data_IF_421212520036
#
_entry.id   IF_421212520036
#
_cell.length_a   1.000
_cell.length_b   1.000
_cell.length_c   1.000
_cell.angle_alpha   90.00
_cell.angle_beta   90.00
_cell.angle_gamma   90.00
#
_symmetry.space_group_name_H-M   'P 1'
#
loop_
_entity.id
_entity.type
_entity.pdbx_description
1 polymer ?
#
# COMPACT_ATOMS: atom_id res chain seq x y z
N UNK A 1 -20.38 11.69 -6.10
CA UNK A 1 -19.08 12.10 -7.06
C UNK A 1 -18.37 10.35 -6.98
N UNK A 2 -18.07 9.80 -8.33
CA UNK A 2 -17.32 8.42 -7.76
C UNK A 2 -15.85 8.81 -7.73
N UNK A 3 -15.20 8.05 -6.84
CA UNK A 3 -13.87 8.48 -6.47
C UNK A 3 -13.07 7.19 -6.83
N UNK A 4 -12.00 7.63 -7.66
CA UNK A 4 -10.94 6.43 -7.55
C UNK A 4 -9.66 7.03 -6.18
N UNK A 5 -9.64 6.01 -6.05
CA UNK A 5 -7.94 5.80 -5.16
C UNK A 5 -7.49 5.13 -5.54
N UNK A 6 -6.15 5.14 -5.98
CA UNK A 6 -4.97 4.60 -6.14
C UNK A 6 -4.04 4.90 -5.11
N UNK A 7 -3.38 3.16 -4.73
CA UNK A 7 -2.50 2.84 -4.00
C UNK A 7 -1.34 1.42 -4.29
N UNK A 8 -0.72 1.01 -3.02
CA UNK A 8 0.14 -0.23 -3.77
C UNK A 8 -0.01 -1.00 -2.31
N UNK A 9 -0.21 -2.58 -2.71
CA UNK A 9 -0.36 -3.76 -1.93
C UNK A 9 0.70 -4.12 -1.36
N UNK A 10 1.91 -3.89 -2.34
CA UNK A 10 3.44 -4.25 -2.84
C UNK A 10 4.06 -3.41 -2.84
N UNK A 11 5.22 -3.54 -1.92
CA UNK A 11 6.60 -2.33 -2.03
C UNK A 11 8.09 -3.51 -2.52
N UNK A 12 8.61 -2.70 -3.72
CA UNK A 12 10.03 -3.02 -3.43
C UNK A 12 10.92 -2.24 -2.26
N UNK A 13 11.22 -2.86 -1.01
CA UNK A 13 11.90 -2.44 0.04
C UNK A 13 13.34 -2.67 0.43
N UNK A 14 13.92 -1.81 1.41
CA UNK A 14 15.01 -2.34 2.03
C UNK A 14 14.65 -4.13 2.88
N UNK A 15 13.86 -4.28 2.67
CA UNK A 15 13.38 -5.36 3.07
C UNK A 15 13.66 -6.79 2.10
N UNK A 16 13.25 -6.36 1.02
CA UNK A 16 12.86 -7.39 -0.21
C UNK A 16 12.13 -7.02 -0.56
N UNK A 17 10.93 -7.49 -1.34
CA UNK A 17 9.32 -7.32 -1.52
C UNK A 17 8.63 -7.54 -0.54
N UNK A 18 7.49 -6.39 -0.32
CA UNK A 18 7.08 -6.34 1.53
C UNK A 18 5.64 -6.48 0.82
N UNK A 19 4.53 -7.46 1.45
CA UNK A 19 2.91 -7.42 1.05
C UNK A 19 2.29 -7.12 2.16
N UNK A 20 1.18 -6.14 1.83
CA UNK A 20 -0.09 -6.40 2.77
C UNK A 20 -1.37 -6.81 1.77
N UNK A 21 -0.87 -7.53 1.21
CA UNK A 21 -1.87 -7.82 0.21
C UNK A 21 -2.91 -8.80 1.12
N UNK A 22 -2.93 -9.28 2.45
CA UNK A 22 -3.49 -9.93 3.35
C UNK A 22 -4.73 -9.24 3.79
N UNK A 23 -4.33 -7.99 3.93
CA UNK A 23 -5.45 -6.45 5.02
C UNK A 23 -6.28 -6.90 4.09
N UNK A 24 -6.74 -7.16 2.33
CA UNK A 24 -7.85 -6.63 1.64
C UNK A 24 -8.30 -8.15 1.42
N UNK A 25 -7.56 -9.15 1.47
CA UNK A 25 -8.08 -10.16 1.09
C UNK A 25 -8.90 -11.23 2.39
N UNK A 26 -8.39 -10.95 3.56
CA UNK A 26 -9.28 -11.61 4.87
C UNK A 26 -9.90 -10.65 5.27
N UNK A 27 -10.17 -9.58 4.93
CA UNK A 27 -10.59 -8.59 5.86
C UNK A 27 -12.13 -7.34 5.13
N UNK A 28 -11.99 -7.20 3.89
CA UNK A 28 -12.58 -6.30 3.47
C UNK A 28 -13.86 -6.87 2.25
N UNK A 29 -13.37 -7.68 1.80
CA UNK A 29 -14.47 -8.41 1.02
C UNK A 29 -14.97 -9.67 1.24
N UNK A 30 -16.33 -9.62 0.27
CA UNK A 30 -17.55 -10.27 0.90
C UNK A 30 -17.30 -11.25 -0.60
N UNK A 31 -16.38 -11.19 -1.26
CA UNK A 31 -15.98 -11.99 -2.32
C UNK A 31 -15.14 -11.14 -2.73
N UNK A 32 -13.98 -12.49 -3.24
CA UNK A 32 -13.03 -12.03 -4.06
C UNK A 32 -12.62 -12.61 -5.18
N UNK A 33 -12.22 -12.39 -6.09
CA UNK A 33 -11.42 -12.68 -7.57
C UNK A 33 -10.46 -13.00 -7.60
N UNK A 34 -9.48 -14.01 -7.72
CA UNK A 34 -8.08 -14.41 -7.72
C UNK A 34 -7.68 -14.90 -9.20
N UNK A 35 -6.83 -13.90 -10.19
CA UNK A 35 -6.67 -13.74 -11.17
C UNK A 35 -5.07 -14.74 -11.55
N UNK A 36 -5.12 -15.79 -11.80
CA UNK A 36 -3.93 -16.41 -12.01
C UNK A 36 -3.93 -16.69 -13.31
N UNK A 37 -1.63 -16.76 -13.53
CA UNK A 37 -1.69 -17.10 -14.59
C UNK A 37 -0.33 -15.89 -15.11
N UNK A 38 0.55 -16.34 -15.83
CA UNK A 38 1.75 -15.55 -16.13
C UNK A 38 1.63 -14.14 -16.39
N UNK A 39 2.66 -13.70 -16.36
CA UNK A 39 2.99 -12.45 -17.10
C UNK A 39 2.72 -12.11 -18.53
N UNK A 40 1.80 -11.33 -18.76
CA UNK A 40 1.18 -10.37 -20.17
C UNK A 40 0.18 -11.59 -20.34
N UNK A 41 -1.10 -12.60 -19.76
CA UNK A 41 -2.13 -12.91 -19.18
C UNK A 41 -2.96 -11.86 -19.74
N UNK A 42 -2.65 -10.46 -19.33
CA UNK A 42 -4.01 -9.33 -19.41
C UNK A 42 -4.56 -9.34 -18.71
N UNK A 43 -4.04 -9.78 -17.07
CA UNK A 43 -4.66 -9.67 -16.11
C UNK A 43 -5.18 -7.64 -15.52
N UNK A 44 -4.16 -7.16 -15.77
CA UNK A 44 -4.09 -5.75 -15.58
C UNK A 44 -4.88 -5.23 -16.65
N UNK A 45 -5.23 -5.59 -18.23
CA UNK A 45 -5.99 -4.77 -18.85
C UNK A 45 -7.23 -5.38 -18.66
N UNK A 46 -7.86 -6.83 -18.47
CA UNK A 46 -9.15 -7.04 -17.38
C UNK A 46 -9.76 -6.22 -16.67
N UNK A 47 -9.13 -6.35 -15.62
CA UNK A 47 -8.79 -5.58 -14.25
C UNK A 47 -9.42 -4.06 -14.59
N UNK A 48 -8.57 -3.21 -15.85
CA UNK A 48 -9.30 -2.03 -16.51
C UNK A 48 -10.46 -1.62 -16.53
N UNK A 49 -10.66 -2.73 -18.12
CA UNK A 49 -11.48 -3.02 -18.74
C UNK A 49 -12.61 -2.96 -17.95
N UNK A 50 -12.74 -3.97 -16.58
CA UNK A 50 -14.33 -3.87 -15.80
C UNK A 50 -14.36 -2.39 -14.99
N UNK A 51 -12.78 -2.14 -13.87
CA UNK A 51 -12.98 -0.79 -13.53
C UNK A 51 -13.42 0.28 -14.08
N UNK A 52 -13.27 0.36 -15.33
CA UNK A 52 -13.74 1.84 -16.22
C UNK A 52 -15.34 1.39 -16.69
N UNK A 53 -15.53 -0.02 -16.53
CA UNK A 53 -17.34 -0.36 -16.85
C UNK A 53 -17.79 0.15 -15.42
N UNK A 54 -17.39 0.06 -14.41
CA UNK A 54 -17.52 0.01 -13.30
C UNK A 54 -18.03 1.50 -12.76
N UNK A 55 -16.70 2.48 -13.11
CA UNK A 55 -17.11 3.87 -13.20
C UNK A 55 -18.05 4.60 -14.19
N UNK A 56 -18.60 3.64 -15.22
CA UNK A 56 -19.50 4.55 -15.82
C UNK A 56 -20.40 4.16 -15.32
N UNK A 57 -20.75 2.86 -14.34
CA UNK A 57 -22.21 3.24 -13.68
C UNK A 57 -22.20 4.26 -12.38
N UNK A 58 -21.20 4.33 -11.90
CA UNK A 58 -21.23 5.36 -10.63
C UNK A 58 -20.52 4.82 -9.91
N UNK A 59 -20.14 3.18 -10.06
CA UNK A 59 -19.43 2.95 -8.73
C UNK A 59 -17.81 3.83 -8.49
N UNK A 60 -17.59 3.99 -7.18
CA UNK A 60 -16.68 4.71 -6.36
C UNK A 60 -14.92 3.05 -6.54
N UNK A 61 -13.79 3.43 -7.05
CA UNK A 61 -13.33 2.22 -7.22
C UNK A 61 -12.01 2.44 -6.04
N UNK A 62 -11.27 1.40 -5.07
CA UNK A 62 -9.84 1.48 -4.95
C UNK A 62 -9.02 0.79 -6.05
N UNK A 63 -7.79 1.14 -6.74
CA UNK A 63 -6.76 0.88 -7.88
C UNK A 63 -5.49 0.25 -7.02
N UNK A 64 -5.62 -0.91 -7.16
CA UNK A 64 -3.99 -1.21 -6.22
C UNK A 64 -2.82 -1.41 -7.82
N UNK A 65 -2.19 -0.81 -7.73
CA UNK A 65 -0.41 -0.98 -8.58
C UNK A 65 0.44 -1.87 -8.51
N UNK A 66 1.12 -2.28 -9.43
CA UNK A 66 1.91 -3.10 -9.17
C UNK A 66 3.48 -2.64 -8.99
N UNK A 67 3.89 -2.96 -7.72
CA UNK A 67 5.62 -2.14 -7.62
C UNK A 67 6.50 -2.59 -8.47
N UNK A 68 6.16 -3.67 -9.33
CA UNK A 68 7.58 -4.05 -10.50
C UNK A 68 6.73 -3.28 -11.90
N UNK A 69 5.60 -3.49 -11.86
CA UNK A 69 5.51 -2.21 -13.24
C UNK A 69 4.28 -1.48 -12.66
N UNK A 70 4.63 -0.19 -12.87
CA UNK A 70 3.53 1.13 -11.89
C UNK A 70 2.40 1.22 -12.92
N UNK A 71 2.63 0.67 -14.32
CA UNK A 71 1.18 1.02 -15.29
C UNK A 71 0.79 -0.35 -15.23
N UNK A 72 0.84 -1.27 -14.34
CA UNK A 72 0.07 -2.53 -14.36
C UNK A 72 -0.81 -2.56 -12.80
N UNK A 73 -2.27 -3.50 -13.01
CA UNK A 73 -2.77 -3.44 -12.12
C UNK A 73 -2.30 -4.61 -11.63
N UNK A 74 -2.57 -5.01 -10.16
CA UNK A 74 -2.51 -6.15 -9.37
C UNK A 74 -3.86 -6.41 -8.60
N UNK A 75 -4.59 -5.63 -8.49
CA UNK A 75 -6.09 -5.27 -7.99
C UNK A 75 -6.93 -4.37 -8.28
N UNK A 76 -8.44 -4.29 -7.93
CA UNK A 76 -9.18 -3.51 -7.90
C UNK A 76 -10.21 -3.71 -6.67
N UNK A 77 -10.39 -2.53 -5.88
CA UNK A 77 -11.96 -3.30 -5.13
C UNK A 77 -12.94 -2.03 -5.47
N UNK A 78 -13.87 -2.97 -4.97
CA UNK A 78 -15.36 -2.15 -5.22
C UNK A 78 -16.07 -2.12 -4.23
N UNK A 79 -15.99 -0.81 -3.12
CA UNK A 79 -16.47 -0.79 -1.34
C UNK A 79 -17.20 -1.35 -1.24
N UNK A 80 -18.26 0.05 -2.27
CA UNK A 80 -19.81 -0.58 -1.84
C UNK A 80 -20.32 -1.81 -2.19
N UNK A 81 -19.97 -2.85 -3.12
CA UNK A 81 -20.23 -3.88 -3.02
C UNK A 81 -19.44 -5.05 -2.52
N UNK A 82 -18.27 -4.27 -1.56
CA UNK A 82 -17.47 -5.59 -0.65
C UNK A 82 -17.04 -6.53 -1.80
N UNK A 83 -16.55 -6.30 -3.31
CA UNK A 83 -16.01 -7.14 -3.80
C UNK A 83 -14.65 -6.33 -4.24
N UNK A 84 -13.67 -7.84 -4.38
CA UNK A 84 -11.96 -7.30 -4.53
C UNK A 84 -11.78 -8.48 -6.07
N UNK A 85 -10.92 -7.78 -6.61
CA UNK A 85 -10.37 -8.59 -7.76
C UNK A 85 -9.16 -8.53 -7.64
N UNK A 86 -8.28 -9.48 -7.86
CA UNK A 86 -6.78 -9.42 -7.61
C UNK A 86 -6.15 -10.30 -8.23
N UNK A 87 -4.76 -9.93 -8.32
CA UNK A 87 -3.90 -11.07 -9.22
C UNK A 87 -3.01 -11.67 -8.28
N UNK A 88 -3.33 -13.01 -8.16
CA UNK A 88 -2.69 -14.27 -7.68
C UNK A 88 -1.35 -14.85 -7.89
N UNK A 89 -0.86 -13.73 -8.73
CA UNK A 89 0.36 -14.65 -9.38
C UNK A 89 1.68 -14.27 -8.55
N UNK A 90 2.66 -15.01 -8.48
CA UNK A 90 4.10 -14.79 -7.67
C UNK A 90 4.64 -13.32 -8.15
N UNK A 91 4.87 -12.69 -7.43
CA UNK A 91 5.49 -12.71 -5.76
C UNK A 91 3.98 -12.53 -4.87
N UNK A 92 2.87 -12.15 -6.20
CA UNK A 92 1.59 -11.78 -4.78
C UNK A 92 0.53 -13.99 -4.60
N UNK A 93 1.02 -14.48 -4.34
CA UNK A 93 1.04 -15.95 -4.04
C UNK A 93 -0.20 -15.72 -3.01
N UNK A 94 -1.52 -15.53 -3.54
CA UNK A 94 -2.59 -15.52 -2.53
C UNK A 94 -3.21 -17.26 -2.91
N UNK A 95 -3.40 -17.79 -1.73
CA UNK A 95 -4.31 -19.16 -1.89
C UNK A 95 -5.46 -18.53 -1.03
N UNK A 96 -6.53 -19.08 -1.78
CA UNK A 96 -7.76 -18.98 -1.43
C UNK A 96 -8.11 -19.57 -0.01
N UNK A 97 -8.06 -18.76 1.08
CA UNK A 97 -8.64 -19.20 2.50
C UNK A 97 -9.68 -20.62 2.53
N UNK A 98 -10.88 -19.58 1.59
CA UNK A 98 -12.27 -19.98 1.76
C UNK A 98 -12.67 -20.15 -0.06
N UNK A 99 -11.92 -21.01 -0.79
CA UNK A 99 -12.20 -21.77 -2.04
C UNK A 99 -14.01 -22.01 -2.50
N UNK A 100 -14.08 -21.12 -3.28
CA UNK A 100 -15.92 -21.64 -3.75
C UNK A 100 -16.80 -20.71 -3.18
N UNK A 101 -16.54 -20.02 -1.57
CA UNK A 101 -17.46 -19.42 -0.94
C UNK A 101 -17.19 -17.85 -0.63
N UNK A 102 -15.88 -17.25 -0.63
CA UNK A 102 -15.77 -15.89 -0.48
C UNK A 102 -14.82 -15.56 -1.77
N UNK A 103 -13.75 -17.16 -1.56
CA UNK A 103 -12.78 -16.40 -2.97
C UNK A 103 -13.23 -17.33 -4.58
N UNK A 104 -12.81 -16.69 -5.83
CA UNK A 104 -13.51 -17.42 -6.62
C UNK A 104 -11.97 -17.25 -8.13
N UNK A 105 -11.49 -18.41 -8.29
CA UNK A 105 -10.03 -18.41 -9.16
C UNK A 105 -10.64 -18.25 -10.62
N UNK A 106 -9.79 -17.49 -11.16
CA UNK A 106 -10.17 -17.38 -12.81
C UNK A 106 -8.82 -17.70 -13.21
N UNK A 107 -8.64 -18.66 -13.64
CA UNK A 107 -7.55 -18.68 -14.55
C UNK A 107 -7.54 -18.52 -15.75
N UNK A 108 -6.82 -17.45 -15.81
CA UNK A 108 -5.81 -16.99 -17.54
C UNK A 108 -4.99 -17.92 -18.54
N UNK A 109 -4.33 -18.82 -17.48
CA UNK A 109 -3.21 -19.71 -18.17
C UNK A 109 -3.71 -20.37 -19.50
N UNK A 110 -5.02 -20.73 -19.36
CA UNK A 110 -5.62 -21.52 -20.56
C UNK A 110 -5.70 -20.85 -21.61
N UNK A 111 -5.41 -19.39 -21.75
CA UNK A 111 -5.67 -18.21 -22.64
C UNK A 111 -4.11 -18.42 -23.31
N UNK A 112 -2.72 -18.84 -22.94
CA UNK A 112 -1.75 -18.79 -23.43
C UNK A 112 -1.78 -19.87 -24.89
N UNK A 113 -0.72 -18.73 -25.52
CA UNK A 113 -0.05 -19.56 -26.88
C UNK A 113 1.35 -20.29 -26.30
N UNK A 114 0.56 -21.65 -26.20
CA UNK A 114 1.74 -22.53 -26.17
C UNK A 114 3.02 -22.38 -27.00
N UNK A 115 2.43 -22.41 -28.30
CA UNK A 115 3.24 -22.87 -29.53
C UNK A 115 3.73 -21.32 -29.47
N UNK A 116 3.77 -20.12 -29.68
CA UNK A 116 4.57 -19.10 -29.37
C UNK A 116 5.58 -19.32 -28.19
N UNK A 117 5.62 -19.48 -27.04
CA UNK A 117 6.04 -19.44 -25.69
C UNK A 117 7.21 -20.89 -26.18
N UNK A 118 6.79 -21.98 -26.41
CA UNK A 118 8.30 -22.97 -26.59
C UNK A 118 8.72 -22.71 -27.85
N UNK A 119 8.35 -22.29 -28.90
CA UNK A 119 9.23 -21.56 -30.05
C UNK A 119 10.35 -20.12 -29.10
N UNK A 120 9.67 -19.64 -27.98
CA UNK A 120 10.52 -18.40 -27.61
C UNK A 120 10.99 -18.97 -26.03
N UNK A 121 11.35 -20.04 -25.75
CA UNK A 121 11.23 -20.79 -24.46
C UNK A 121 12.54 -20.05 -24.10
N UNK A 122 13.90 -20.39 -24.72
CA UNK A 122 15.21 -20.00 -24.44
C UNK A 122 15.18 -18.27 -23.63
N UNK A 123 14.54 -17.60 -24.95
CA UNK A 123 14.36 -16.34 -24.47
C UNK A 123 14.14 -15.90 -23.35
N UNK A 124 12.16 -16.67 -23.32
CA UNK A 124 11.76 -16.57 -22.04
C UNK A 124 12.70 -16.87 -20.53
N UNK A 125 13.25 -17.90 -20.80
CA UNK A 125 13.65 -18.47 -19.61
C UNK A 125 14.91 -17.40 -19.02
N UNK A 126 15.59 -16.77 -20.16
CA UNK A 126 16.69 -16.07 -20.24
C UNK A 126 16.02 -14.63 -19.62
N UNK A 127 14.96 -14.14 -20.23
CA UNK A 127 14.29 -13.12 -19.42
C UNK A 127 14.11 -12.74 -17.92
N UNK A 128 13.24 -14.11 -17.68
CA UNK A 128 13.48 -14.60 -16.31
C UNK A 128 14.12 -14.72 -15.60
N UNK A 129 15.39 -15.17 -15.41
CA UNK A 129 16.62 -15.12 -15.24
C UNK A 129 17.32 -14.16 -14.76
N UNK A 130 17.39 -13.81 -15.74
CA UNK A 130 18.13 -11.86 -15.81
C UNK A 130 16.97 -11.06 -15.00
N UNK A 131 15.66 -11.06 -15.14
CA UNK A 131 14.90 -9.96 -13.65
C UNK A 131 15.05 -10.46 -12.45
N UNK A 132 14.67 -12.34 -12.19
CA UNK A 132 15.25 -12.48 -10.83
C UNK A 132 16.57 -11.90 -10.30
N UNK A 133 17.79 -12.07 -11.38
CA UNK A 133 18.72 -11.19 -10.95
C UNK A 133 19.07 -9.67 -10.92
N UNK A 134 18.27 -8.92 -11.53
CA UNK A 134 18.41 -7.78 -11.66
C UNK A 134 17.51 -7.16 -10.26
N UNK A 135 16.10 -7.90 -9.91
CA UNK A 135 15.31 -7.40 -8.62
C UNK A 135 16.60 -7.98 -7.36
N UNK A 136 17.13 -9.08 -7.49
CA UNK A 136 18.12 -9.71 -6.15
C UNK A 136 19.42 -8.15 -5.97
N UNK A 137 19.41 -7.44 -6.85
CA UNK A 137 20.29 -6.42 -6.83
C UNK A 137 19.86 -5.31 -6.30
N UNK A 138 18.46 -4.66 -7.02
CA UNK A 138 17.87 -4.15 -6.46
C UNK A 138 18.01 -3.92 -4.96
N UNK A 139 17.49 -4.74 -4.46
CA UNK A 139 16.65 -5.06 -2.97
C UNK A 139 17.66 -5.11 -2.43
N UNK A 140 19.57 -5.54 -2.79
CA UNK A 140 20.75 -5.10 -2.38
C UNK A 140 21.02 -3.52 -1.79
N UNK A 141 20.54 -2.88 -2.88
CA UNK A 141 20.84 -1.75 -3.15
C UNK A 141 20.15 -0.89 -2.12
N UNK A 142 18.80 -1.33 -2.09
CA UNK A 142 17.34 -0.75 -1.34
C UNK A 142 17.53 -1.11 -0.03
N UNK A 143 18.31 -2.28 0.65
CA UNK A 143 18.89 -2.49 2.10
C UNK A 143 20.08 -1.63 2.43
N UNK A 144 21.09 -1.43 1.30
CA UNK A 144 21.55 -0.60 1.50
C UNK A 144 21.43 1.04 1.98
N UNK A 145 20.25 1.22 1.18
CA UNK A 145 19.74 2.59 1.41
C UNK A 145 18.99 3.29 2.67
N UNK A 146 18.33 1.75 3.25
CA UNK A 146 17.76 1.85 4.52
C UNK A 146 18.89 2.09 5.41
N UNK A 147 19.77 1.10 5.85
CA UNK A 147 21.00 0.82 6.60
C UNK A 147 21.46 2.34 6.67
N UNK A 148 21.97 2.91 5.76
CA UNK A 148 21.92 4.39 5.58
C UNK A 148 21.06 5.87 6.15
N UNK A 149 20.19 5.29 5.98
CA UNK A 149 19.10 6.21 6.52
C UNK A 149 18.93 6.03 7.77
N UNK A 150 18.75 4.76 8.23
CA UNK A 150 19.06 4.54 10.11
C UNK A 150 20.00 5.05 10.60
N UNK A 151 21.30 5.13 9.88
CA UNK A 151 22.77 5.50 10.51
C UNK A 151 22.99 7.47 10.44
N UNK A 152 22.09 7.37 9.06
CA UNK A 152 21.88 8.76 9.36
C UNK A 152 21.02 9.37 10.71
N UNK A 153 19.97 9.10 10.98
CA UNK A 153 19.00 8.74 12.22
C UNK A 153 19.97 8.77 13.55
N UNK A 154 20.76 7.86 13.75
CA UNK A 154 21.57 7.25 14.79
C UNK A 154 22.21 8.53 15.92
N UNK A 155 22.94 9.41 14.72
CA UNK A 155 23.04 10.45 15.37
C UNK A 155 22.75 11.64 15.62
N UNK A 156 21.39 12.06 15.47
CA UNK A 156 20.07 12.74 16.26
C UNK A 156 19.82 11.72 17.41
N UNK A 157 20.12 10.89 17.46
CA UNK A 157 19.45 9.76 18.91
C UNK A 157 21.01 9.76 19.56
N UNK A 158 21.86 9.55 19.21
CA UNK A 158 23.14 9.27 20.31
C UNK A 158 23.54 10.48 20.98
N UNK A 159 23.65 11.35 19.85
CA UNK A 159 24.05 13.03 20.45
C UNK A 159 23.15 13.82 21.07
N UNK A 160 21.70 12.96 22.24
CA UNK A 160 20.45 13.84 22.34
C UNK A 160 19.97 14.86 21.36
N UNK A 161 20.04 14.86 20.15
CA UNK A 161 19.68 16.53 19.52
C UNK A 161 18.44 16.88 19.24
N UNK A 162 17.70 15.72 19.60
CA UNK A 162 16.25 15.75 19.59
C UNK A 162 15.32 16.21 20.94
N UNK A 163 14.99 17.20 20.79
CA UNK A 163 13.88 17.88 22.03
C UNK A 163 13.04 16.62 22.05
N UNK A 164 12.80 16.12 23.20
CA UNK A 164 11.23 15.14 23.56
C UNK A 164 11.00 15.73 23.90
N UNK A 165 10.95 16.48 24.73
CA UNK A 165 10.08 17.12 25.51
C UNK A 165 9.10 18.37 24.46
N UNK A 166 10.01 18.62 23.70
CA UNK A 166 8.89 19.61 22.64
C UNK A 166 8.42 18.35 22.06
N UNK A 167 8.70 17.18 21.13
CA UNK A 167 8.46 16.36 20.28
C UNK A 167 7.38 15.72 20.80
N UNK A 168 6.82 15.68 22.46
CA UNK A 168 5.88 15.22 23.14
C UNK A 168 4.61 16.23 22.82
N UNK A 169 5.29 17.51 23.30
CA UNK A 169 4.05 18.64 22.99
C UNK A 169 3.64 18.94 21.79
N UNK A 170 4.27 18.57 21.04
CA UNK A 170 4.12 18.85 19.83
C UNK A 170 2.74 17.75 19.15
N UNK A 171 3.00 16.37 19.53
CA UNK A 171 2.29 15.07 18.60
C UNK A 171 1.25 15.95 19.84
N UNK A 172 1.31 16.24 21.31
CA UNK A 172 0.23 16.40 22.07
C UNK A 172 -0.86 17.27 21.78
N UNK A 173 -0.27 18.40 21.30
CA UNK A 173 -0.79 19.21 20.85
C UNK A 173 -1.82 18.62 19.30
N UNK A 174 -1.02 18.33 18.31
CA UNK A 174 -1.71 17.64 17.47
C UNK A 174 -2.46 16.74 17.34
N UNK A 175 -2.80 15.34 18.77
CA UNK A 175 -4.02 14.83 19.08
C UNK A 175 -4.85 16.13 19.45
N UNK A 176 -4.83 16.32 20.52
CA UNK A 176 -5.84 17.80 20.67
C UNK A 176 -6.72 18.59 19.60
N UNK A 177 -6.22 18.93 18.83
CA UNK A 177 -6.36 20.04 17.44
C UNK A 177 -7.49 18.68 17.08
N UNK A 178 -6.93 17.35 16.62
CA UNK A 178 -7.38 16.67 15.63
C UNK A 178 -8.89 15.62 16.35
N UNK A 179 -8.26 15.19 17.52
CA UNK A 179 -9.26 14.34 18.06
C UNK A 179 -9.93 15.14 19.46
N UNK A 180 -9.40 16.50 20.00
CA UNK A 180 -10.11 16.30 21.17
C UNK A 180 -11.29 16.22 21.10
N UNK A 181 -12.31 17.06 20.21
CA UNK A 181 -13.84 16.88 20.40
C UNK A 181 -13.96 15.59 19.79
N UNK A 182 -13.24 14.62 19.48
CA UNK A 182 -13.78 13.13 18.51
C UNK A 182 -14.63 11.89 19.78
N UNK A 183 -15.42 11.82 20.04
CA UNK A 183 -16.38 10.91 20.85
C UNK A 183 -15.63 10.19 20.26
N UNK A 184 -15.59 8.70 21.12
CA UNK A 184 -14.86 6.97 21.04
C UNK A 184 -16.13 6.65 20.06
N UNK A 185 -15.96 5.96 19.21
CA UNK A 185 -16.26 4.87 18.24
C UNK A 185 -17.06 3.77 19.54
N UNK A 186 -17.96 3.00 19.20
CA UNK A 186 -18.41 2.12 19.91
C UNK A 186 -18.40 0.78 19.33
N UNK A 187 -17.62 0.57 18.13
CA UNK A 187 -17.40 -0.43 17.41
C UNK A 187 -15.65 -1.22 17.50
N UNK A 188 -15.32 -1.96 17.71
CA UNK A 188 -13.46 -2.39 17.45
C UNK A 188 -13.29 -1.38 16.18
N UNK A 189 -12.27 -0.92 16.58
CA UNK A 189 -11.47 0.10 15.77
C UNK A 189 -11.07 -1.13 14.52
N UNK A 190 -10.81 -1.14 13.16
CA UNK A 190 -10.15 -1.69 11.62
C UNK A 190 -8.80 -0.85 11.92
N UNK A 191 -7.68 -1.44 11.39
CA UNK A 191 -6.42 -1.17 10.80
C UNK A 191 -5.86 -1.62 9.94
N UNK A 192 -5.98 -0.81 8.76
CA UNK A 192 -5.58 -0.98 7.53
C UNK A 192 -4.22 -0.47 7.05
N UNK A 193 -3.50 -1.73 6.36
CA UNK A 193 -1.84 -0.83 6.46
C UNK A 193 -1.78 -1.63 4.47
N UNK A 194 -1.13 -0.08 4.32
CA UNK A 194 -1.53 -0.24 2.90
C UNK A 194 0.17 0.74 2.58
N UNK A 195 0.38 1.14 0.98
CA UNK A 195 1.57 1.62 1.00
C UNK A 195 0.57 3.16 -0.39
N UNK A 196 1.24 3.94 -0.08
CA UNK A 196 0.76 5.20 -1.30
C UNK A 196 1.46 5.35 -1.67
N UNK A 197 3.12 4.91 -1.64
CA UNK A 197 4.08 5.11 -2.75
C UNK A 197 5.23 3.76 -2.83
N UNK A 198 5.50 3.69 -4.21
CA UNK A 198 6.13 2.47 -4.47
C UNK A 198 7.59 2.77 -5.17
N UNK A 199 8.56 2.54 -4.92
CA UNK A 199 9.97 2.37 -5.38
C UNK A 199 9.66 1.25 -6.51
N UNK A 200 9.86 1.77 -8.11
CA UNK A 200 9.40 0.56 -9.29
C UNK A 200 10.68 0.90 -10.10
N UNK A 201 10.43 0.56 -11.16
CA UNK A 201 11.44 0.29 -11.58
C UNK A 201 11.59 1.60 -12.90
N UNK A 202 10.66 2.18 -12.81
CA UNK A 202 9.85 3.89 -13.33
C UNK A 202 10.23 4.60 -12.13
N UNK A 203 11.07 4.37 -11.26
CA UNK A 203 11.21 5.55 -10.39
C UNK A 203 10.25 5.51 -8.87
N UNK A 204 10.25 6.60 -7.82
CA UNK A 204 9.09 6.47 -6.55
C UNK A 204 8.00 7.36 -7.65
N UNK A 205 6.92 6.01 -7.11
CA UNK A 205 5.50 7.00 -8.05
C UNK A 205 4.50 6.71 -6.62
N UNK A 206 3.98 8.21 -6.70
CA UNK A 206 3.10 8.45 -5.50
C UNK A 206 1.78 8.59 -5.49
N UNK A 207 0.68 8.26 -4.67
CA UNK A 207 -0.34 8.30 -4.77
C UNK A 207 -1.45 8.44 -4.10
N UNK A 208 -0.48 9.71 -3.04
CA UNK A 208 -1.43 10.21 -2.12
C UNK A 208 -2.10 11.07 -2.75
N UNK A 209 -2.30 12.10 -3.43
CA UNK A 209 -3.00 12.70 -3.76
C UNK A 209 -4.57 12.49 -3.93
N UNK A 210 -4.61 11.13 -4.71
CA UNK A 210 -5.84 10.68 -4.56
C UNK A 210 -6.38 10.33 -3.23
N UNK A 211 -5.59 9.79 -2.59
CA UNK A 211 -6.31 8.92 -0.90
C UNK A 211 -6.53 10.37 -0.06
N UNK A 212 -5.52 11.77 -0.08
CA UNK A 212 -6.63 13.20 0.64
C UNK A 212 -7.01 13.86 0.04
N UNK A 213 -7.90 13.62 -1.22
CA UNK A 213 -8.00 14.37 -2.34
C UNK A 213 -9.79 14.55 -1.41
N UNK A 214 -10.45 13.47 -0.42
CA UNK A 214 -11.31 14.00 0.43
C UNK A 214 -11.21 14.35 1.65
N UNK A 215 -10.39 14.26 2.15
CA UNK A 215 -10.12 14.70 3.49
C UNK A 215 -10.39 16.38 4.16
N UNK A 216 -11.14 16.56 4.92
CA UNK A 216 -11.63 17.47 5.16
C UNK A 216 -10.33 18.32 6.03
N UNK A 217 -9.30 18.00 7.08
CA UNK A 217 -8.63 18.34 7.48
C UNK A 217 -7.30 17.42 7.39
N UNK A 218 -5.67 18.26 6.92
CA UNK A 218 -5.21 17.65 6.55
C UNK A 218 -3.61 17.81 7.03
N UNK A 219 -3.08 17.50 8.01
CA UNK A 219 -1.79 17.99 8.88
C UNK A 219 -0.33 17.33 7.93
N UNK A 220 0.26 18.30 7.97
CA UNK A 220 1.40 17.74 7.32
C UNK A 220 2.85 17.81 8.13
N UNK A 221 3.29 16.89 8.57
CA UNK A 221 4.27 17.27 9.50
C UNK A 221 5.55 16.78 8.29
N UNK A 222 6.54 18.61 8.75
CA UNK A 222 7.68 18.57 7.97
C UNK A 222 9.02 18.32 9.12
N UNK A 223 10.42 17.79 8.39
CA UNK A 223 11.19 17.83 9.51
C UNK A 223 12.14 16.97 8.31
N UNK A 224 13.44 16.79 9.18
CA UNK A 224 14.51 15.99 8.61
C UNK A 224 14.58 14.79 8.98
N UNK A 225 15.16 13.32 8.30
CA UNK A 225 15.10 12.07 8.87
C UNK A 225 15.75 12.46 10.18
N UNK A 226 15.21 11.80 11.51
CA UNK A 226 15.36 11.50 12.54
C UNK A 226 14.49 12.72 13.62
N UNK A 227 14.72 13.74 13.00
CA UNK A 227 13.62 14.55 14.05
C UNK A 227 12.30 14.16 14.49
N UNK A 228 11.84 12.94 14.84
CA UNK A 228 10.51 12.14 15.39
C UNK A 228 9.25 12.39 14.36
N UNK A 229 9.24 12.52 13.14
CA UNK A 229 8.46 12.87 12.09
C UNK A 229 7.52 11.77 12.62
N UNK A 230 7.71 10.12 11.87
CA UNK A 230 6.71 8.78 12.27
C UNK A 230 6.51 9.01 13.99
N UNK A 231 7.29 9.23 15.00
CA UNK A 231 7.07 9.26 16.34
C UNK A 231 5.55 10.30 16.66
N UNK A 232 5.34 11.43 15.66
CA UNK A 232 4.41 12.19 15.77
C UNK A 232 2.89 11.18 15.37
N UNK A 233 3.11 10.86 13.99
CA UNK A 233 2.09 10.09 13.45
C UNK A 233 1.70 8.94 14.23
N UNK A 234 2.50 7.59 14.74
CA UNK A 234 2.61 7.13 15.08
C UNK A 234 1.89 7.42 16.60
N UNK A 235 2.13 8.23 17.30
CA UNK A 235 0.96 8.80 18.70
C UNK A 235 -0.22 9.26 18.10
N UNK A 236 -0.69 9.74 17.12
CA UNK A 236 -1.78 10.06 16.34
C UNK A 236 -2.38 9.24 16.31
N UNK A 237 -1.98 7.86 15.66
CA UNK A 237 -2.39 6.73 15.40
C UNK A 237 -3.04 6.30 16.70
N UNK A 238 -1.80 5.51 17.69
CA UNK A 238 -2.57 5.34 18.94
C UNK A 238 -3.94 5.96 19.58
N UNK A 239 -3.28 7.25 19.52
CA UNK A 239 -4.56 7.89 20.25
C UNK A 239 -6.51 8.01 19.10
N UNK A 240 -6.24 7.65 17.90
CA UNK A 240 -7.33 7.14 17.02
C UNK A 240 -7.67 5.82 17.72
N UNK A 241 -6.79 5.08 17.51
CA UNK A 241 -6.87 3.61 17.76
C UNK A 241 -7.82 3.67 19.65
N UNK A 242 -7.45 4.22 20.38
CA UNK A 242 -7.62 4.28 21.71
C UNK A 242 -9.27 4.82 21.65
N UNK A 243 -9.59 5.30 20.67
CA UNK A 243 -11.21 5.80 20.43
C UNK A 243 -11.49 5.17 19.98
N UNK A 244 -11.22 3.80 19.38
CA UNK A 244 -11.67 2.77 18.24
C UNK A 244 -12.10 3.59 16.63
N UNK A 245 -11.21 4.76 16.19
CA UNK A 245 -11.68 4.74 15.33
C UNK A 245 -11.05 4.09 13.81
N UNK A 246 -11.31 3.13 13.21
CA UNK A 246 -11.28 3.01 12.26
C UNK A 246 -10.07 3.72 11.29
N UNK A 247 -8.79 3.26 10.76
CA UNK A 247 -7.39 3.65 10.32
C UNK A 247 -7.09 3.75 9.24
N UNK A 248 -6.16 3.64 8.46
CA UNK A 248 -5.77 3.53 7.32
C UNK A 248 -4.05 3.77 7.59
N UNK A 249 -3.07 3.09 7.47
CA UNK A 249 -1.60 3.16 8.02
C UNK A 249 -1.28 3.22 6.58
N UNK A 250 -0.35 4.14 5.97
CA UNK A 250 0.06 4.03 4.40
C UNK A 250 2.12 4.07 5.21
N UNK A 251 2.85 2.80 4.67
CA UNK A 251 4.53 2.56 5.40
C UNK A 251 4.82 3.43 3.99
N UNK A 252 6.39 3.58 4.71
CA UNK A 252 7.33 4.38 3.86
C UNK A 252 7.73 3.01 3.11
N UNK A 253 8.01 3.43 1.50
CA UNK A 253 8.13 2.79 0.77
C UNK A 253 9.66 2.26 0.55
N UNK A 254 10.32 2.87 1.28
CA UNK A 254 11.71 2.26 1.55
C UNK A 254 11.54 1.43 3.00
N UNK A 255 11.08 1.73 3.88
CA UNK A 255 11.00 1.01 5.04
C UNK A 255 9.97 0.65 5.97
N UNK A 256 9.38 -0.11 5.32
CA UNK A 256 7.92 -0.42 5.83
C UNK A 256 7.37 -0.47 7.67
N UNK A 257 8.05 -0.35 8.25
CA UNK A 257 8.02 -0.33 9.91
C UNK A 257 7.59 0.82 10.40
N UNK A 258 7.84 1.82 8.88
CA UNK A 258 7.64 3.25 9.17
C UNK A 258 6.63 3.82 8.87
N UNK A 259 5.78 4.48 9.11
CA UNK A 259 4.65 4.98 8.95
C UNK A 259 4.55 6.43 8.65
N UNK A 260 4.31 6.73 7.18
CA UNK A 260 4.43 7.80 6.61
C UNK A 260 2.59 8.55 6.57
N UNK A 261 1.88 8.04 6.29
CA UNK A 261 0.55 8.61 6.44
C UNK A 261 -0.92 7.76 7.19
N UNK A 262 -1.48 8.75 8.16
CA UNK A 262 -2.54 8.11 8.52
C UNK A 262 -3.64 8.87 7.99
N UNK A 263 -4.95 8.06 7.96
CA UNK A 263 -5.79 8.61 7.49
C UNK A 263 -6.94 8.46 8.65
N UNK A 264 -8.14 8.88 8.93
CA UNK A 264 -9.09 8.37 9.73
C UNK A 264 -10.10 9.03 9.39
N UNK A 265 -10.79 8.12 8.33
CA UNK A 265 -11.72 8.48 7.51
C UNK A 265 -13.17 8.85 8.10
N UNK A 266 -13.77 8.27 8.91
CA UNK A 266 -14.76 8.79 9.36
C UNK A 266 -14.53 10.02 9.67
N UNK A 267 -13.60 10.79 10.09
CA UNK A 267 -13.86 12.39 11.30
C UNK A 267 -12.76 13.18 9.44
N UNK A 268 -12.91 12.83 8.48
CA UNK A 268 -12.18 13.50 7.34
C UNK A 268 -10.60 14.04 7.54
N UNK A 269 -9.76 13.41 8.59
CA UNK A 269 -8.90 13.61 8.96
C UNK A 269 -7.65 12.75 8.56
N UNK A 270 -6.47 13.45 8.12
CA UNK A 270 -5.75 12.95 7.40
C UNK A 270 -4.39 13.53 7.87
N UNK A 271 -2.97 13.11 8.40
CA UNK A 271 -2.17 13.22 8.53
C UNK A 271 -0.57 12.80 7.96
N UNK A 272 0.24 13.65 7.37
CA UNK A 272 1.35 13.07 6.49
C UNK A 272 2.55 13.73 6.75
N UNK A 273 3.41 12.61 6.71
CA UNK A 273 5.02 12.97 6.52
C UNK A 273 4.74 13.49 5.23
N UNK A 274 5.71 14.97 5.13
CA UNK A 274 6.00 15.24 4.43
C UNK A 274 7.44 15.74 4.42
N UNK A 275 8.30 14.41 3.66
CA UNK A 275 9.35 14.88 3.52
C UNK A 275 9.76 15.23 2.25
#
# INVERSE_FOLDING_TARGET
>A
MTRIRKMFLGGNTGYGFYSFYEQVVSGESAKTYILKGGPGTGKSSFMRQIAVQLLGYGYSLEEYYCSSDSNSLDGIYIPSLGVFMVDGTAPHVIDPKHPGVVESVIDLADYWDEIALQHNRDAVQAGVNRSSFLFRRAYAYLRLARELNDEIESYIRELGALDLVGLNRVAAITIQELLGNASPCLQPARERHLFASAITPQGLVNHLPTLVAGSTTRVLIRGTAGTGRTTIISKVLAAAQQRNYDVEVYHCALDPERIDHVLIPKLGITICNAS
#
